data_IF_154170447094
#
_entry.id   IF_154170447094
#
_cell.length_a   1.000
_cell.length_b   1.000
_cell.length_c   1.000
_cell.angle_alpha   90.00
_cell.angle_beta   90.00
_cell.angle_gamma   90.00
#
_symmetry.space_group_name_H-M   'P 1'
#
loop_
_entity.id
_entity.type
_entity.pdbx_description
1 polymer ?
#
# COMPACT_ATOMS: atom_id res chain seq x y z
N UNK A 1 12.46 6.89 -1.12
CA UNK A 1 12.79 6.30 0.56
C UNK A 1 13.91 7.49 0.98
N UNK A 2 14.77 7.77 0.65
CA UNK A 2 16.07 8.31 0.73
C UNK A 2 14.97 9.80 0.81
N UNK A 3 14.26 10.80 0.06
CA UNK A 3 13.99 12.23 0.65
C UNK A 3 12.92 11.67 1.84
N UNK A 4 12.22 10.86 2.08
CA UNK A 4 11.81 11.14 3.33
C UNK A 4 12.88 10.83 4.71
N UNK A 5 13.85 10.36 4.32
CA UNK A 5 14.78 10.43 5.94
C UNK A 5 15.13 11.34 6.00
N UNK A 6 15.79 12.29 4.79
CA UNK A 6 15.92 13.74 4.41
C UNK A 6 15.10 14.53 5.26
N UNK A 7 13.93 14.49 4.89
CA UNK A 7 13.05 15.57 5.53
C UNK A 7 12.69 15.10 6.97
N UNK A 8 13.52 14.41 7.84
CA UNK A 8 13.29 13.68 9.24
C UNK A 8 12.02 13.06 9.48
N UNK A 9 11.03 12.59 8.37
CA UNK A 9 9.90 12.02 8.82
C UNK A 9 10.53 10.26 8.76
N UNK A 10 11.43 9.96 8.64
CA UNK A 10 12.08 8.54 8.80
C UNK A 10 13.45 8.64 9.31
N UNK A 11 14.45 7.80 10.22
CA UNK A 11 15.01 7.57 10.86
C UNK A 11 16.38 7.38 9.52
N UNK A 12 17.99 7.67 9.41
CA UNK A 12 18.20 7.31 8.32
C UNK A 12 19.34 6.10 8.08
N UNK A 13 18.69 5.34 9.79
CA UNK A 13 18.65 4.03 9.66
C UNK A 13 17.64 3.26 9.11
N UNK A 14 16.34 3.43 9.16
CA UNK A 14 14.86 3.17 8.41
C UNK A 14 15.27 3.17 7.00
N UNK A 15 16.12 4.26 6.13
CA UNK A 15 15.98 4.46 5.01
C UNK A 15 16.19 3.46 3.84
N UNK A 16 17.03 2.16 4.82
CA UNK A 16 17.58 0.98 3.93
C UNK A 16 16.41 -0.06 3.87
N UNK A 17 15.51 0.48 4.25
CA UNK A 17 14.35 -0.94 5.10
C UNK A 17 13.45 -0.47 3.97
N UNK A 18 12.19 -1.24 3.75
CA UNK A 18 11.26 -1.48 3.07
C UNK A 18 9.73 -0.61 3.56
N UNK A 19 9.51 0.47 2.59
CA UNK A 19 8.68 1.49 2.94
C UNK A 19 7.07 0.90 2.41
N UNK A 20 5.93 0.78 3.43
CA UNK A 20 4.86 0.27 3.30
C UNK A 20 3.96 1.68 3.31
N UNK A 21 3.47 1.96 2.30
CA UNK A 21 2.38 3.08 2.46
C UNK A 21 0.89 2.35 3.26
N UNK A 22 0.50 3.35 4.43
CA UNK A 22 -0.72 2.84 4.65
C UNK A 22 -1.88 3.98 4.34
N UNK A 23 -2.79 3.79 4.35
CA UNK A 23 -3.94 5.03 4.01
C UNK A 23 -5.08 6.08 5.55
N UNK A 24 -3.71 5.98 6.07
CA UNK A 24 -4.70 6.44 8.10
C UNK A 24 -4.03 8.35 7.26
N UNK A 25 -5.30 8.60 8.16
CA UNK A 25 -5.78 10.10 7.31
C UNK A 25 -6.47 10.39 5.75
N UNK A 26 -6.25 11.93 5.78
CA UNK A 26 -7.17 12.24 4.31
C UNK A 26 -6.28 12.81 3.74
N UNK A 27 -5.84 12.94 2.32
CA UNK A 27 -5.23 13.46 1.16
C UNK A 27 -6.10 14.70 0.82
N UNK A 28 -5.65 15.67 0.71
CA UNK A 28 -6.54 17.21 -0.05
C UNK A 28 -5.80 17.75 -0.99
N UNK A 29 -4.27 17.29 -1.38
CA UNK A 29 -3.75 17.57 -2.25
C UNK A 29 -3.08 16.38 -3.14
N UNK A 30 -3.12 16.50 -4.97
CA UNK A 30 -2.39 16.00 -5.65
C UNK A 30 -1.07 15.41 -5.31
N UNK A 31 -0.62 14.38 -4.69
CA UNK A 31 0.85 13.96 -4.41
C UNK A 31 1.42 12.64 -5.17
N UNK A 32 2.85 13.02 -5.49
CA UNK A 32 3.29 11.69 -5.63
C UNK A 32 3.98 10.93 -5.26
N UNK A 33 3.59 9.89 -5.02
CA UNK A 33 4.60 8.80 -3.62
C UNK A 33 5.28 7.60 -4.67
N UNK A 34 6.38 7.56 -3.63
CA UNK A 34 7.02 7.00 -4.41
C UNK A 34 7.76 5.98 -3.15
N UNK A 35 7.18 4.54 -3.35
CA UNK A 35 7.74 3.56 -2.31
C UNK A 35 7.21 1.87 -2.91
N UNK A 36 7.40 1.11 -1.86
CA UNK A 36 7.88 -0.14 -2.45
C UNK A 36 6.75 -1.19 -2.32
N UNK A 37 5.62 -0.68 -1.41
CA UNK A 37 3.83 -1.57 -1.21
C UNK A 37 3.29 -0.27 -0.69
N UNK A 38 1.90 -0.70 -1.18
CA UNK A 38 0.53 0.44 -0.93
C UNK A 38 -0.44 -0.34 -0.33
N UNK A 39 -0.59 -0.01 1.01
CA UNK A 39 -2.49 -0.54 1.08
C UNK A 39 -3.10 -0.52 0.34
N UNK A 40 -4.38 -1.13 -0.21
CA UNK A 40 -5.64 -1.03 -0.97
C UNK A 40 -6.43 0.34 -0.35
N UNK A 41 -6.39 0.51 0.81
CA UNK A 41 -6.94 2.04 0.93
C UNK A 41 -6.55 2.81 0.70
N UNK A 42 -5.08 2.92 0.68
CA UNK A 42 -3.77 4.18 0.66
C UNK A 42 -3.77 4.56 -0.90
N UNK A 43 -3.86 3.20 -1.63
CA UNK A 43 -4.41 3.30 -3.42
C UNK A 43 -5.37 3.79 -3.71
N UNK A 44 -6.49 3.61 -3.18
CA UNK A 44 -7.80 4.54 -3.58
C UNK A 44 -7.94 6.35 -2.90
N UNK A 45 -7.40 6.37 -1.84
CA UNK A 45 -7.07 7.74 -1.63
C UNK A 45 -6.07 8.54 -1.99
N UNK A 46 -5.23 8.03 -2.74
CA UNK A 46 -4.12 8.53 -3.60
C UNK A 46 -4.75 8.65 -4.51
N UNK A 47 -5.46 7.80 -5.47
CA UNK A 47 -6.10 8.06 -6.61
C UNK A 47 -7.57 9.03 -6.84
N UNK A 48 -8.02 8.91 -5.20
CA UNK A 48 -9.16 9.49 -5.41
C UNK A 48 -8.73 11.56 -5.22
N UNK A 49 -7.63 11.45 -4.62
CA UNK A 49 -7.19 12.59 -4.15
C UNK A 49 -6.24 13.49 -5.80
N UNK A 50 -6.10 12.65 -6.70
CA UNK A 50 -5.82 13.01 -8.09
C UNK A 50 -4.00 12.81 -7.98
N UNK A 51 -3.63 12.17 -7.33
CA UNK A 51 -2.01 11.95 -6.66
C UNK A 51 -1.65 10.53 -8.00
N UNK A 52 0.06 10.54 -7.72
CA UNK A 52 0.34 9.72 -8.63
C UNK A 52 0.71 8.22 -7.84
N UNK A 53 1.14 7.40 -7.93
CA UNK A 53 1.60 6.11 -7.30
C UNK A 53 2.70 5.41 -7.93
N UNK A 54 4.17 5.72 -7.57
CA UNK A 54 5.19 4.93 -8.29
C UNK A 54 5.63 3.85 -7.40
N UNK A 55 5.39 2.73 -7.53
CA UNK A 55 6.14 1.42 -7.02
C UNK A 55 7.76 1.21 -7.28
N UNK A 56 8.68 1.72 -6.31
CA UNK A 56 9.61 1.07 -6.56
C UNK A 56 10.40 -0.25 -6.23
N UNK A 57 11.30 -0.43 -7.64
CA UNK A 57 10.91 -2.35 -7.31
C UNK A 57 12.40 -2.23 -6.37
N UNK A 58 12.43 -3.19 -5.13
CA UNK A 58 13.06 -3.82 -4.11
C UNK A 58 14.01 -4.88 -4.63
N UNK A 59 15.07 -4.95 -4.72
CA UNK A 59 15.74 -6.37 -4.46
C UNK A 59 15.10 -7.50 -3.27
N UNK A 60 14.55 -7.97 -3.45
CA UNK A 60 14.02 -8.96 -2.25
C UNK A 60 14.40 -10.22 -2.49
N UNK A 61 15.23 -11.06 -0.88
CA UNK A 61 16.10 -11.92 -0.79
C UNK A 61 14.66 -12.89 -0.59
N UNK A 62 14.18 -14.05 -1.18
CA UNK A 62 12.36 -14.54 -1.59
C UNK A 62 12.02 -15.44 0.04
N UNK A 63 12.76 -15.59 0.63
CA UNK A 63 12.90 -16.19 1.92
C UNK A 63 11.96 -16.28 3.10
N UNK A 64 10.60 -15.50 2.82
CA UNK A 64 10.01 -15.11 4.03
C UNK A 64 8.28 -14.72 3.55
N UNK A 65 8.20 -15.84 2.35
CA UNK A 65 6.88 -16.54 1.33
C UNK A 65 6.09 -17.47 2.15
N UNK A 66 6.43 -18.29 3.21
CA UNK A 66 5.68 -19.67 3.46
C UNK A 66 4.96 -19.67 4.18
N UNK A 67 4.01 -18.54 4.91
CA UNK A 67 3.25 -18.37 6.09
C UNK A 67 2.01 -17.82 5.92
N UNK A 68 1.71 -16.66 5.23
CA UNK A 68 0.80 -15.80 5.15
C UNK A 68 0.14 -15.54 3.96
N UNK A 69 -0.52 -16.82 3.13
CA UNK A 69 -1.25 -16.36 1.85
C UNK A 69 -2.18 -17.50 1.90
N UNK A 70 -2.99 -17.40 2.92
CA UNK A 70 -3.92 -18.79 3.53
C UNK A 70 -4.82 -18.03 4.62
N UNK A 71 -5.63 -16.83 4.24
CA UNK A 71 -6.83 -16.52 4.46
C UNK A 71 -7.29 -15.20 4.00
N UNK A 72 -7.95 -15.72 2.92
CA UNK A 72 -9.23 -14.42 1.99
C UNK A 72 -10.46 -15.90 2.31
N UNK A 73 -11.46 -15.57 3.49
CA UNK A 73 -12.66 -15.87 3.18
C UNK A 73 -13.13 -14.91 2.40
N UNK A 74 -13.47 -15.58 1.11
CA UNK A 74 -14.35 -14.20 0.28
C UNK A 74 -15.94 -14.09 0.72
N UNK A 75 -16.55 -13.37 1.23
CA UNK A 75 -17.53 -12.98 1.87
C UNK A 75 -18.60 -13.37 0.73
N UNK A 76 -19.45 -14.57 1.18
CA UNK A 76 -20.88 -14.71 0.21
C UNK A 76 -22.01 -13.66 -0.10
N UNK A 77 -22.29 -13.07 -1.33
CA UNK A 77 -23.34 -12.76 -1.92
C UNK A 77 -23.90 -13.61 -2.45
N UNK A 78 -24.47 -14.32 -2.28
CA UNK A 78 -25.46 -14.92 -3.00
C UNK A 78 -26.68 -14.06 -2.88
N UNK A 79 -27.31 -13.44 -3.46
CA UNK A 79 -27.93 -12.41 -4.19
C UNK A 79 -29.19 -13.88 -5.22
N UNK A 80 -30.06 -14.26 -4.15
CA UNK A 80 -30.99 -15.15 -4.60
C UNK A 80 -32.04 -14.27 -5.36
N UNK A 81 -32.13 -14.31 -6.75
CA UNK A 81 -32.93 -13.63 -7.46
C UNK A 81 -33.99 -15.10 -7.74
N UNK A 82 -35.41 -14.04 -8.15
CA UNK A 82 -36.32 -15.14 -7.85
C UNK A 82 -36.81 -15.69 -8.97
N UNK A 83 -37.49 -16.71 -8.89
CA UNK A 83 -38.69 -17.42 -9.85
C UNK A 83 -39.49 -18.26 -9.49
N UNK A 84 -41.12 -18.01 -8.95
CA UNK A 84 -42.29 -17.95 -9.60
C UNK A 84 -42.67 -19.35 -10.15
#
# INVERSE_FOLDING_TARGET
>A
PDELAQQHLMTPAESHGLVKVLGDGEISRALTVRAHKFSASAQAKIEAAGGTIEIIPVKVYEKTKRRKDQEKPAPGSQAQTADV
#
